data_IF_659627265307
#
_entry.id   IF_659627265307
#
_cell.length_a   1.000
_cell.length_b   1.000
_cell.length_c   1.000
_cell.angle_alpha   90.00
_cell.angle_beta   90.00
_cell.angle_gamma   90.00
#
_symmetry.space_group_name_H-M   'P 1'
#
loop_
_entity.id
_entity.type
_entity.pdbx_description
1 polymer ?
#
# COMPACT_ATOMS: atom_id res chain seq x y z
N UNK A 1 -1.43 -0.03 -13.76
CA UNK A 1 -1.42 0.49 -12.84
C UNK A 1 -2.27 -0.99 -11.72
N UNK A 2 -1.37 -0.92 -10.89
CA UNK A 2 -1.86 -2.23 -9.58
C UNK A 2 -2.20 -1.25 -8.48
N UNK A 3 -3.35 -1.79 -7.33
CA UNK A 3 -3.82 -1.75 -6.40
C UNK A 3 -3.35 -2.66 -5.21
N UNK A 4 -2.98 -2.19 -4.00
CA UNK A 4 -2.44 -3.43 -3.13
C UNK A 4 -3.06 -2.82 -2.04
N UNK A 5 -3.67 -3.67 -0.87
CA UNK A 5 -4.52 -3.28 0.29
C UNK A 5 -2.94 -3.63 1.63
N UNK A 6 -2.64 -2.81 2.30
CA UNK A 6 -1.36 -2.74 3.39
C UNK A 6 -2.40 -3.11 4.64
N UNK A 7 -2.18 -4.09 5.98
CA UNK A 7 -2.66 -4.46 6.60
C UNK A 7 -1.66 -4.12 7.68
N UNK A 8 -1.48 -3.00 8.54
CA UNK A 8 -0.21 -3.16 9.42
C UNK A 8 -0.82 -3.27 10.68
N UNK A 9 -0.17 -3.91 11.85
CA UNK A 9 -0.22 -3.55 13.42
C UNK A 9 -0.47 -3.02 13.96
N UNK A 10 -0.87 -1.45 13.15
CA UNK A 10 -1.00 -0.07 13.75
C UNK A 10 -2.18 0.36 13.80
N UNK A 11 -2.31 0.82 14.80
CA UNK A 11 -3.52 1.84 14.96
C UNK A 11 -3.69 2.65 14.19
N UNK A 12 -5.50 3.18 14.17
CA UNK A 12 -5.80 4.15 12.72
C UNK A 12 -5.04 5.27 12.61
N UNK A 13 -4.31 5.91 14.12
CA UNK A 13 -3.56 7.32 13.79
C UNK A 13 -2.38 6.95 12.91
N UNK A 14 -1.67 5.19 13.04
CA UNK A 14 -0.47 5.09 12.53
C UNK A 14 -0.70 5.09 10.71
N UNK A 15 -1.95 4.63 10.53
CA UNK A 15 -2.58 4.26 9.36
C UNK A 15 -2.94 5.67 8.46
N UNK A 16 -3.62 6.86 9.43
CA UNK A 16 -3.68 8.03 8.59
C UNK A 16 -2.25 8.63 8.64
N UNK A 17 -0.76 8.61 9.06
CA UNK A 17 0.22 8.95 8.98
C UNK A 17 0.83 8.47 7.92
N UNK A 18 0.63 7.03 7.17
CA UNK A 18 1.25 6.72 6.30
C UNK A 18 0.41 7.10 4.76
N UNK A 19 -0.53 7.35 5.19
CA UNK A 19 -1.77 8.22 4.06
C UNK A 19 -1.01 9.24 3.34
N UNK A 20 -0.39 10.25 4.01
CA UNK A 20 0.09 11.15 3.92
C UNK A 20 1.32 11.28 3.76
N UNK A 21 1.70 9.92 3.88
CA UNK A 21 3.39 9.48 3.59
C UNK A 21 3.68 9.27 2.36
N UNK A 22 2.82 8.39 2.12
CA UNK A 22 3.35 7.05 0.89
C UNK A 22 3.44 7.41 -0.53
N UNK A 23 2.09 8.85 -0.36
CA UNK A 23 2.01 9.15 -2.20
C UNK A 23 3.55 9.86 -2.41
N UNK A 24 4.17 9.41 -3.70
CA UNK A 24 5.56 9.57 -4.15
C UNK A 24 6.49 9.22 -3.68
N UNK A 25 6.17 7.78 -2.95
CA UNK A 25 7.45 7.04 -2.46
C UNK A 25 7.23 5.74 -3.30
N UNK A 26 8.52 5.15 -3.03
CA UNK A 26 8.79 3.65 -4.16
C UNK A 26 8.21 2.58 -3.07
N UNK A 27 7.49 1.72 -3.15
CA UNK A 27 7.82 0.33 -2.18
C UNK A 27 7.78 -1.15 -3.59
N UNK A 28 8.19 -2.00 -2.58
CA UNK A 28 8.14 -3.10 -2.68
C UNK A 28 7.19 -3.87 -2.31
N UNK A 29 6.71 -4.96 -2.76
CA UNK A 29 6.00 -5.93 -2.36
C UNK A 29 5.82 -7.20 -3.02
N UNK A 30 5.16 -8.32 -2.45
CA UNK A 30 5.42 -9.55 -2.99
C UNK A 30 4.05 -10.05 -4.21
N UNK A 31 4.07 -10.73 -4.83
CA UNK A 31 2.82 -10.83 -5.54
C UNK A 31 3.16 -12.48 -6.15
N UNK A 32 2.66 -13.39 -4.92
CA UNK A 32 2.58 -14.84 -5.22
C UNK A 32 4.48 -14.82 -5.17
N UNK A 33 5.73 -15.68 -5.43
CA UNK A 33 6.94 -15.72 -5.96
C UNK A 33 7.69 -14.45 -6.30
N UNK A 34 6.78 -13.62 -6.72
CA UNK A 34 7.62 -12.43 -7.11
C UNK A 34 7.92 -11.33 -6.52
N UNK A 35 8.66 -10.50 -6.36
CA UNK A 35 8.80 -9.01 -5.69
C UNK A 35 9.03 -8.48 -6.59
N UNK A 36 7.98 -7.44 -6.50
CA UNK A 36 7.71 -6.60 -7.44
C UNK A 36 7.95 -4.85 -6.55
N UNK A 37 8.49 -3.73 -7.56
CA UNK A 37 8.36 -2.89 -7.17
C UNK A 37 7.52 -1.86 -8.12
N UNK A 38 6.81 -0.71 -7.22
CA UNK A 38 6.31 0.44 -7.84
C UNK A 38 6.35 1.73 -7.42
N UNK A 39 5.77 3.11 -8.00
CA UNK A 39 5.84 3.97 -6.97
C UNK A 39 4.08 4.50 -6.63
N UNK A 40 4.26 4.66 -5.70
CA UNK A 40 2.70 4.95 -5.32
C UNK A 40 2.55 6.33 -5.20
N UNK A 41 1.59 6.30 -6.30
CA UNK A 41 0.80 7.18 -7.13
C UNK A 41 -0.11 7.86 -6.10
N UNK A 42 -1.13 6.87 -4.92
CA UNK A 42 -2.55 7.00 -4.43
C UNK A 42 -1.96 6.71 -3.10
N UNK A 43 -2.69 6.83 -2.00
CA UNK A 43 -3.00 5.89 -1.05
C UNK A 43 -4.19 6.77 0.40
N UNK A 44 -5.31 5.08 0.15
CA UNK A 44 -6.41 5.87 1.28
C UNK A 44 -6.16 4.92 2.33
N UNK A 45 -7.60 5.12 3.42
CA UNK A 45 -7.37 4.20 4.42
C UNK A 45 -8.92 3.96 4.23
N UNK A 46 -8.87 2.82 3.98
CA UNK A 46 -10.63 1.75 3.90
C UNK A 46 -10.93 1.26 5.15
N UNK A 47 -11.97 0.43 5.76
CA UNK A 47 -12.25 -0.36 6.72
C UNK A 47 -12.78 -1.85 5.98
N UNK A 48 -12.23 -3.03 6.26
CA UNK A 48 -12.82 -4.08 5.39
C UNK A 48 -14.43 -4.21 6.33
N UNK A 49 -14.96 -5.10 6.18
CA UNK A 49 -16.31 -5.68 6.36
C UNK A 49 -16.49 -6.09 8.14
N UNK A 50 -15.60 -6.15 8.62
CA UNK A 50 -15.06 -6.19 10.04
C UNK A 50 -14.87 -5.02 11.31
N UNK A 51 -15.03 -4.09 10.00
CA UNK A 51 -14.34 -2.58 10.49
C UNK A 51 -12.61 -2.72 11.05
N UNK A 52 -12.00 -3.10 10.33
CA UNK A 52 -10.62 -3.08 10.37
C UNK A 52 -10.02 -2.44 9.60
N UNK A 53 -9.52 -1.10 10.06
CA UNK A 53 -8.88 -0.34 8.87
C UNK A 53 -7.83 -0.83 8.26
N UNK A 54 -7.23 -0.40 6.97
CA UNK A 54 -6.16 -0.80 6.13
C UNK A 54 -6.08 0.37 5.40
N UNK A 55 -4.78 0.38 4.83
CA UNK A 55 -4.18 1.53 3.99
C UNK A 55 -4.60 0.78 2.47
N UNK A 56 -5.40 1.09 1.48
CA UNK A 56 -5.31 0.93 0.20
C UNK A 56 -4.02 1.72 -1.00
N UNK A 57 -3.11 0.97 -1.57
CA UNK A 57 -2.46 1.79 -2.84
C UNK A 57 -2.31 1.56 -3.65
N UNK A 58 -2.33 2.77 -4.68
CA UNK A 58 -2.38 2.49 -5.95
C UNK A 58 -0.81 2.40 -6.46
N UNK A 59 -0.05 1.94 -7.26
CA UNK A 59 1.08 1.95 -7.98
C UNK A 59 1.03 1.90 -9.36
N UNK A 60 2.28 2.47 -9.59
CA UNK A 60 2.11 2.72 -11.40
C UNK A 60 3.83 2.29 -11.53
N UNK A 61 4.62 1.82 -12.95
CA UNK A 61 6.00 1.77 -13.18
C UNK A 61 5.91 0.36 -12.08
N UNK A 62 4.87 -0.42 -12.55
CA UNK A 62 5.70 -1.39 -11.59
C UNK A 62 6.27 -2.68 -12.08
N UNK A 63 8.00 -2.79 -11.56
CA UNK A 63 8.76 -3.69 -12.31
C UNK A 63 9.38 -5.22 -11.23
N UNK A 64 9.97 -6.07 -11.70
CA UNK A 64 10.41 -7.17 -11.05
C UNK A 64 11.84 -6.47 -10.26
N UNK A 65 11.97 -6.77 -9.07
CA UNK A 65 13.47 -6.09 -8.24
C UNK A 65 14.10 -6.99 -8.93
N UNK A 66 14.09 -8.23 -9.23
CA UNK A 66 15.31 -9.21 -9.82
C UNK A 66 15.19 -9.56 -10.66
#
# INVERSE_FOLDING_TARGET
MATRDLRFPFDEKGLKGMVERLPGTVMSYWEGDSLLRGRVTAAEMKRDRYGNPYVEVELEEVTPVA
#
